data_IF_031825403339
#
_entry.id   IF_031825403339
#
_cell.length_a   1.000
_cell.length_b   1.000
_cell.length_c   1.000
_cell.angle_alpha   90.00
_cell.angle_beta   90.00
_cell.angle_gamma   90.00
#
_symmetry.space_group_name_H-M   'P 1'
#
loop_
_entity.id
_entity.type
_entity.pdbx_description
1 polymer ?
#
# COMPACT_ATOMS: atom_id res chain seq x y z
N UNK A 1 2.15 -4.45 -5.60
CA UNK A 1 2.88 -5.24 -5.89
C UNK A 1 2.36 -5.88 -4.23
N UNK A 2 2.64 -4.91 -2.89
CA UNK A 2 2.26 -5.16 -1.89
C UNK A 2 0.74 -5.43 -1.22
N UNK A 3 -0.10 -4.91 -1.99
CA UNK A 3 -1.75 -4.61 -2.21
C UNK A 3 -2.36 -6.00 -2.71
N UNK A 4 -1.35 -6.69 -3.90
CA UNK A 4 -2.11 -7.61 -4.62
C UNK A 4 -1.77 -8.77 -3.69
N UNK A 5 -0.61 -9.10 -3.32
CA UNK A 5 -0.34 -10.13 -2.18
C UNK A 5 -0.87 -10.07 -1.13
N UNK A 6 -1.03 -8.81 -0.39
CA UNK A 6 -1.90 -9.07 1.21
C UNK A 6 -3.64 -9.16 0.10
N UNK A 7 -4.51 -8.65 -0.52
CA UNK A 7 -5.59 -9.29 -1.05
C UNK A 7 -5.73 -10.73 -1.90
N UNK A 8 -4.54 -11.03 -2.20
CA UNK A 8 -4.74 -12.47 -2.72
C UNK A 8 -4.91 -13.76 -1.08
N UNK A 9 -3.92 -13.62 -0.88
CA UNK A 9 -3.91 -13.96 0.75
C UNK A 9 -5.69 -13.96 1.57
N UNK A 10 -6.07 -12.17 1.74
CA UNK A 10 -7.29 -12.35 2.24
C UNK A 10 -8.31 -13.33 1.54
N UNK A 11 -8.55 -13.01 0.19
CA UNK A 11 -8.98 -13.52 -0.50
C UNK A 11 -8.75 -15.09 -0.59
N UNK A 12 -8.11 -16.09 -0.50
CA UNK A 12 -8.27 -17.27 -0.42
C UNK A 12 -8.02 -17.72 1.24
N UNK A 13 -8.12 -16.48 2.63
CA UNK A 13 -8.83 -17.02 3.58
C UNK A 13 -9.61 -16.95 3.97
N UNK A 14 -10.76 -16.18 3.31
CA UNK A 14 -11.58 -16.11 3.42
C UNK A 14 -12.78 -17.12 2.02
N UNK A 15 -12.18 -17.61 1.31
CA UNK A 15 -12.53 -19.00 0.82
C UNK A 15 -12.29 -20.06 1.18
N UNK A 16 -11.57 -20.12 2.51
CA UNK A 16 -11.33 -21.72 3.14
C UNK A 16 -11.81 -21.38 4.20
N UNK A 17 -12.26 -19.85 4.57
CA UNK A 17 -13.22 -19.89 5.98
C UNK A 17 -12.30 -19.43 7.33
N UNK A 18 -10.95 -19.59 6.98
CA UNK A 18 -10.46 -19.06 8.20
C UNK A 18 -10.31 -17.78 9.06
N UNK A 19 -11.06 -16.84 7.99
CA UNK A 19 -10.80 -15.65 8.33
C UNK A 19 -12.46 -15.34 7.80
N UNK A 20 -13.13 -14.48 8.82
CA UNK A 20 -14.38 -14.06 8.84
C UNK A 20 -13.89 -12.59 8.85
N UNK A 21 -15.76 -12.10 8.60
CA UNK A 21 -15.63 -10.66 8.77
C UNK A 21 -15.00 -9.64 9.70
N UNK A 22 -15.56 -10.28 10.83
CA UNK A 22 -15.21 -9.85 12.06
C UNK A 22 -13.84 -9.41 12.00
N UNK A 23 -12.92 -10.38 11.41
CA UNK A 23 -11.50 -10.62 11.48
C UNK A 23 -10.66 -8.98 10.78
N UNK A 24 -11.52 -8.37 10.16
CA UNK A 24 -10.96 -7.61 9.56
C UNK A 24 -9.77 -6.55 10.26
N UNK A 25 -10.70 -5.93 11.13
CA UNK A 25 -9.70 -4.60 11.74
C UNK A 25 -8.23 -5.45 12.27
N UNK A 26 -8.44 -6.94 12.86
CA UNK A 26 -7.47 -6.91 13.70
C UNK A 26 -6.10 -7.65 12.44
N UNK A 27 -6.90 -8.27 10.88
CA UNK A 27 -6.11 -7.92 9.86
C UNK A 27 -4.76 -6.75 9.50
N UNK A 28 -5.87 -5.74 9.25
CA UNK A 28 -6.08 -4.64 8.85
C UNK A 28 -4.44 -3.92 9.91
N UNK A 29 -4.87 -4.13 11.30
CA UNK A 29 -3.49 -3.53 11.96
C UNK A 29 -2.26 -4.57 11.90
N UNK A 30 -2.35 -5.77 11.44
CA UNK A 30 -1.37 -6.55 11.28
C UNK A 30 -0.82 -6.47 10.20
N UNK A 31 -1.55 -5.64 8.64
CA UNK A 31 -0.74 -5.83 7.64
C UNK A 31 -0.12 -4.25 7.77
N UNK A 32 -0.52 -3.41 8.30
CA UNK A 32 -0.09 -1.97 8.16
C UNK A 32 1.26 -2.19 8.81
N UNK A 33 1.58 -2.95 10.45
CA UNK A 33 2.66 -3.11 10.68
C UNK A 33 3.64 -3.68 9.42
N UNK A 34 3.36 -4.89 8.96
CA UNK A 34 3.92 -5.61 8.06
C UNK A 34 4.34 -4.66 7.01
N UNK A 35 3.49 -4.05 6.39
CA UNK A 35 3.48 -2.91 5.39
C UNK A 35 4.61 -1.44 5.62
N UNK A 36 4.58 -1.66 6.86
CA UNK A 36 5.53 -0.19 7.34
C UNK A 36 6.94 -0.82 7.18
N UNK A 37 7.28 -2.01 7.73
CA UNK A 37 8.85 -2.36 8.04
C UNK A 37 8.61 -2.65 6.26
N UNK A 38 7.84 -3.50 5.79
CA UNK A 38 8.37 -3.69 4.15
C UNK A 38 8.47 -2.47 3.51
N UNK A 39 7.52 -1.34 3.53
CA UNK A 39 7.99 0.34 3.24
C UNK A 39 8.78 0.87 3.30
N UNK A 40 9.66 0.37 4.85
CA UNK A 40 10.81 1.22 5.50
C UNK A 40 11.93 0.77 4.60
N UNK A 41 12.39 -1.03 4.90
CA UNK A 41 13.40 -1.90 3.91
C UNK A 41 13.18 -1.34 2.79
N UNK A 42 12.10 -1.15 1.78
CA UNK A 42 12.55 -1.10 0.88
C UNK A 42 12.73 1.11 0.05
N UNK A 43 12.02 1.67 1.23
CA UNK A 43 12.68 3.12 1.33
C UNK A 43 13.79 3.37 0.89
N UNK A 44 14.48 3.24 2.20
CA UNK A 44 15.77 2.47 2.48
C UNK A 44 16.69 1.82 1.51
N UNK A 45 16.28 1.04 0.48
CA UNK A 45 17.10 0.55 -0.44
C UNK A 45 16.99 1.45 -1.72
N UNK A 46 15.78 2.05 -2.19
CA UNK A 46 15.74 3.21 -3.21
C UNK A 46 16.33 3.94 -2.72
N UNK A 47 16.54 4.81 -1.42
CA UNK A 47 16.90 5.95 -0.70
C UNK A 47 18.48 6.47 -1.79
N UNK A 48 19.34 5.56 -1.89
CA UNK A 48 20.49 5.47 -2.38
C UNK A 48 20.72 6.47 -3.86
N UNK A 49 19.20 5.57 -4.62
CA UNK A 49 19.39 6.26 -5.98
C UNK A 49 18.47 7.58 -6.08
N UNK A 50 18.20 7.66 -4.82
CA UNK A 50 17.16 9.01 -4.50
C UNK A 50 18.72 10.14 -4.17
N UNK A 51 19.47 10.09 -3.62
CA UNK A 51 20.17 10.50 -3.55
C UNK A 51 21.04 10.86 -4.68
N UNK A 52 22.15 9.98 -5.29
CA UNK A 52 22.23 9.91 -6.75
C UNK A 52 21.67 10.85 -7.55
N UNK A 53 20.38 10.73 -7.90
CA UNK A 53 19.91 11.29 -8.99
C UNK A 53 18.98 12.80 -8.73
N UNK A 54 18.99 12.84 -7.46
CA UNK A 54 18.36 14.10 -6.69
C UNK A 54 19.18 14.77 -5.72
N UNK A 55 20.01 14.37 -5.55
CA UNK A 55 20.49 14.90 -4.19
C UNK A 55 20.06 14.36 -2.70
N UNK A 56 20.77 15.05 -1.71
CA UNK A 56 20.20 14.54 -0.52
C UNK A 56 19.03 14.83 -0.03
N UNK A 57 18.51 16.01 -0.58
CA UNK A 57 16.92 16.68 -0.12
C UNK A 57 15.81 15.56 -0.67
N UNK A 58 15.89 14.95 -1.42
CA UNK A 58 14.88 13.74 -2.31
C UNK A 58 15.49 12.56 -1.75
N UNK A 59 15.98 12.62 -0.98
CA UNK A 59 16.30 10.99 0.24
C UNK A 59 14.78 11.02 0.97
N UNK A 60 14.72 11.79 1.76
CA UNK A 60 13.32 11.77 3.02
C UNK A 60 11.79 11.27 2.24
N UNK A 61 12.07 12.38 1.07
CA UNK A 61 10.61 12.35 -0.08
C UNK A 61 10.24 10.83 -0.32
N UNK A 62 11.45 9.97 -0.95
CA UNK A 62 11.59 9.15 -2.04
C UNK A 62 10.88 7.90 -0.21
N UNK A 63 12.10 7.92 0.40
CA UNK A 63 11.89 7.09 1.87
C UNK A 63 10.13 7.09 2.56
N UNK A 64 9.71 8.34 2.76
CA UNK A 64 8.42 8.42 3.18
C UNK A 64 7.63 7.98 2.42
N UNK A 65 7.40 8.51 1.31
CA UNK A 65 6.01 8.36 -0.10
C UNK A 65 6.62 6.71 -0.56
N UNK A 66 7.54 6.04 -0.34
CA UNK A 66 7.68 4.34 -0.35
C UNK A 66 7.11 3.95 1.00
N UNK A 67 7.61 4.03 1.99
CA UNK A 67 6.62 4.01 3.60
C UNK A 67 4.93 3.99 3.53
N UNK A 68 4.59 5.20 3.26
CA UNK A 68 3.36 5.67 2.97
C UNK A 68 2.70 4.75 2.12
N UNK A 69 3.15 4.56 0.72
CA UNK A 69 2.59 3.98 -0.60
C UNK A 69 2.25 2.60 -0.79
N UNK A 70 3.19 1.62 0.22
CA UNK A 70 3.33 0.23 0.39
C UNK A 70 1.88 0.16 1.88
N UNK A 71 2.11 0.79 2.74
CA UNK A 71 0.82 1.10 3.92
C UNK A 71 -0.58 1.05 3.13
N UNK A 72 -0.84 1.90 2.49
CA UNK A 72 -1.85 2.54 1.61
C UNK A 72 -2.46 0.94 0.80
N UNK A 73 -1.31 0.63 -0.59
CA UNK A 73 -1.59 -0.21 -1.28
C UNK A 73 -1.52 -1.22 -0.43
N UNK A 74 -1.54 -1.75 0.59
CA UNK A 74 -1.58 -3.30 1.63
C UNK A 74 -2.94 -2.83 2.37
N UNK A 75 -3.38 -1.49 3.17
CA UNK A 75 -4.55 -1.82 3.56
C UNK A 75 -5.51 -1.74 2.25
N UNK A 76 -5.66 -1.08 0.99
CA UNK A 76 -6.96 -1.13 0.23
C UNK A 76 -6.49 -2.58 -0.25
N UNK A 77 -5.22 -3.41 -0.85
CA UNK A 77 -5.47 -4.91 -0.83
C UNK A 77 -5.75 -5.86 0.15
N UNK A 78 -5.78 -5.47 1.39
CA UNK A 78 -6.84 -6.17 2.28
C UNK A 78 -8.22 -5.93 2.61
N UNK A 79 -8.77 -4.96 2.26
CA UNK A 79 -9.97 -4.06 1.93
C UNK A 79 -10.72 -4.23 1.29
N UNK A 80 -10.29 -4.52 0.22
CA UNK A 80 -11.36 -4.72 -1.52
C UNK A 80 -12.33 -6.12 -1.26
N UNK A 81 -11.34 -7.22 -0.56
CA UNK A 81 -12.15 -8.75 -0.52
C UNK A 81 -12.78 -8.47 0.60
N UNK A 82 -13.02 -7.69 1.58
CA UNK A 82 -14.06 -7.72 2.71
C UNK A 82 -15.06 -6.65 2.19
N UNK A 83 -14.74 -5.48 1.36
CA UNK A 83 -16.33 -4.81 0.53
C UNK A 83 -16.78 -5.49 0.26
N UNK A 84 -15.98 -6.34 -0.78
CA UNK A 84 -17.07 -7.14 -1.82
C UNK A 84 -17.65 -8.41 -1.43
N UNK A 85 -17.23 -8.92 -0.05
CA UNK A 85 -17.74 -10.07 0.26
C UNK A 85 -19.31 -9.51 1.26
N UNK A 86 -18.93 -7.99 2.44
CA UNK A 86 -19.91 -7.47 3.05
C UNK A 86 -20.86 -6.87 1.46
N UNK A 87 -20.55 -6.92 0.81
CA UNK A 87 -21.78 -6.59 -0.77
C UNK A 87 -22.27 -7.54 -1.46
N UNK A 88 -22.03 -8.77 -0.98
CA UNK A 88 -22.58 -10.10 -1.01
C UNK A 88 -22.15 -10.44 -2.30
N UNK A 89 -21.01 -9.93 -2.75
CA UNK A 89 -20.33 -10.40 -3.79
C UNK A 89 -18.81 -10.66 -3.74
N UNK A 90 -18.73 -11.69 -5.30
CA UNK A 90 -17.14 -12.41 -4.80
C UNK A 90 -16.14 -12.01 -4.71
N UNK A 91 -15.62 -11.76 -3.62
CA UNK A 91 -14.16 -11.39 -3.36
C UNK A 91 -13.08 -11.51 -3.96
N UNK A 92 -13.41 -12.36 -4.75
CA UNK A 92 -12.21 -13.29 -6.25
C UNK A 92 -12.65 -11.52 -7.27
N UNK A 93 -13.66 -10.82 -7.23
CA UNK A 93 -13.82 -9.39 -8.26
C UNK A 93 -12.70 -8.43 -7.74
N UNK A 94 -11.94 -8.80 -6.54
CA UNK A 94 -10.97 -7.73 -6.19
C UNK A 94 -10.00 -8.46 -7.16
N UNK A 95 -9.68 -7.94 -8.36
CA UNK A 95 -8.38 -7.88 -8.82
C UNK A 95 -7.28 -7.23 -9.09
N UNK A 96 -6.19 -8.33 -8.97
CA UNK A 96 -4.91 -7.46 -9.20
C UNK A 96 -5.15 -5.83 -9.83
N UNK A 97 -5.31 -5.84 -11.43
CA UNK A 97 -5.59 -4.15 -11.74
C UNK A 97 -6.45 -3.64 -11.23
N UNK A 98 -7.15 -3.88 -10.68
CA UNK A 98 -8.24 -2.89 -9.54
C UNK A 98 -7.41 -1.89 -8.79
N UNK A 99 -6.36 -2.87 -7.79
CA UNK A 99 -5.84 -2.92 -6.62
C UNK A 99 -4.77 -1.96 -7.20
N UNK A 100 -3.95 -2.28 -8.05
CA UNK A 100 -2.92 -1.59 -8.96
C UNK A 100 -3.20 -0.46 -9.16
N UNK A 101 -4.52 0.29 -10.03
CA UNK A 101 -4.75 1.23 -10.17
C UNK A 101 -5.09 2.44 -9.19
N UNK A 102 -5.85 1.67 -8.33
CA UNK A 102 -6.05 2.83 -6.94
C UNK A 102 -4.89 3.07 -6.05
N UNK A 103 -3.71 1.71 -6.51
CA UNK A 103 -2.43 2.19 -5.68
C UNK A 103 -1.58 3.70 -6.39
N UNK A 104 -1.67 3.13 -7.90
CA UNK A 104 -1.30 4.59 -8.67
C UNK A 104 -1.36 6.05 -8.18
N UNK A 105 -3.28 5.57 -8.15
CA UNK A 105 -4.10 7.35 -8.08
C UNK A 105 -3.29 7.42 -6.64
N UNK A 106 -3.59 6.41 -5.68
CA UNK A 106 -2.90 7.59 -4.70
C UNK A 106 -1.68 7.16 -3.98
N UNK A 107 -0.70 6.95 -4.81
CA UNK A 107 0.76 6.75 -5.07
C UNK A 107 1.59 7.86 -5.25
N UNK A 108 0.90 8.04 -6.64
CA UNK A 108 1.32 9.38 -7.10
C UNK A 108 0.65 10.64 -6.21
N UNK A 109 -0.30 10.80 -6.08
CA UNK A 109 -0.78 11.51 -5.33
C UNK A 109 -0.32 12.17 -3.64
N UNK A 110 0.12 10.76 -3.21
CA UNK A 110 1.05 10.64 -1.53
C UNK A 110 2.29 11.35 -1.89
N UNK A 111 3.04 10.56 -2.95
CA UNK A 111 4.20 10.86 -3.91
C UNK A 111 4.24 12.53 -4.10
N UNK A 112 3.54 13.04 -4.57
CA UNK A 112 3.66 14.48 -4.73
C UNK A 112 2.84 15.19 -3.74
N UNK A 113 1.94 15.05 -3.10
CA UNK A 113 2.25 15.86 -1.39
C UNK A 113 3.16 15.64 -0.75
N UNK A 114 3.77 14.32 -0.30
CA UNK A 114 5.10 14.59 0.40
C UNK A 114 6.49 15.84 -0.35
N UNK A 115 6.89 15.45 -1.18
CA UNK A 115 7.08 15.96 -2.81
C UNK A 115 7.07 17.70 -2.35
N UNK A 116 5.69 18.14 -2.25
CA UNK A 116 5.64 19.61 -1.94
C UNK A 116 5.61 19.54 -0.21
N UNK A 117 5.36 19.06 0.50
CA UNK A 117 5.50 19.55 1.68
C UNK A 117 7.34 19.33 2.16
N UNK A 118 7.70 18.69 1.41
CA UNK A 118 9.13 18.94 2.34
C UNK A 118 10.26 19.45 0.90
N UNK A 119 9.90 20.26 -0.25
CA UNK A 119 10.92 20.56 -0.78
C UNK A 119 10.39 21.71 -1.39
N UNK A 120 8.90 22.02 -1.49
CA UNK A 120 7.99 23.15 -1.60
C UNK A 120 7.36 23.37 -2.79
N UNK A 121 7.03 24.36 -3.42
CA UNK A 121 6.03 24.37 -4.41
C UNK A 121 7.26 24.26 -5.90
N UNK A 122 7.04 24.01 -7.06
CA UNK A 122 7.93 23.69 -8.05
C UNK A 122 7.73 25.27 -8.36
N UNK A 123 8.69 26.21 -8.97
CA UNK A 123 8.62 27.35 -9.19
C UNK A 123 8.30 27.36 -10.52
#
# INVERSE_FOLDING_TARGET
NAGSQSATLVIRALAVGTVRMRDWIYLLGKEILLAAALGLTMGLGISVMGVIRGGIRIAPVVVLAMVINVIVGSAVGISLPFIFTKLKRDPATASTPLITTIADIFGTAIYLAIAWLLLGKPA
#
